data_IF_170167758504
#
_entry.id   IF_170167758504
#
_cell.length_a   1.000
_cell.length_b   1.000
_cell.length_c   1.000
_cell.angle_alpha   90.00
_cell.angle_beta   90.00
_cell.angle_gamma   90.00
#
_symmetry.space_group_name_H-M   'P 1'
#
loop_
_entity.id
_entity.type
_entity.pdbx_description
1 polymer ?
#
# COMPACT_ATOMS: atom_id res chain seq x y z
N UNK A 1 0.17 12.83 -6.36
CA UNK A 1 0.72 11.64 -6.59
C UNK A 1 -0.83 10.48 -6.84
N UNK A 2 -1.41 11.03 -7.63
CA UNK A 2 -2.82 10.82 -7.75
C UNK A 2 -3.65 10.54 -8.80
N UNK A 3 -3.15 9.52 -9.46
CA UNK A 3 -4.03 9.09 -10.58
C UNK A 3 -4.11 6.95 -10.29
N UNK A 4 -4.94 6.99 -9.27
CA UNK A 4 -5.63 5.77 -9.29
C UNK A 4 -6.58 5.49 -10.17
N UNK A 5 -6.07 5.33 -11.78
CA UNK A 5 -6.92 4.97 -12.64
C UNK A 5 -5.68 4.38 -14.41
N UNK A 6 -4.68 4.20 -13.55
CA UNK A 6 -3.53 3.55 -14.93
C UNK A 6 -2.86 5.15 -15.69
N UNK A 7 -2.27 4.58 -16.58
CA UNK A 7 -1.45 5.45 -17.78
C UNK A 7 -2.32 6.42 -18.48
N UNK A 8 -3.37 6.10 -19.09
CA UNK A 8 -4.43 6.55 -19.86
C UNK A 8 -5.53 7.23 -19.25
N UNK A 9 -6.32 8.05 -19.59
CA UNK A 9 -7.77 8.02 -19.66
C UNK A 9 -8.49 7.01 -20.07
N UNK A 10 -9.46 6.97 -18.72
CA UNK A 10 -10.27 5.46 -18.78
C UNK A 10 -9.91 4.58 -18.45
N UNK A 11 -8.26 3.94 -18.38
CA UNK A 11 -8.21 2.58 -17.59
C UNK A 11 -8.71 1.85 -16.25
N UNK A 12 -8.90 3.09 -15.41
CA UNK A 12 -10.26 2.66 -14.20
C UNK A 12 -11.67 2.97 -14.66
N UNK A 13 -12.02 3.41 -15.44
CA UNK A 13 -13.71 3.21 -16.15
C UNK A 13 -13.78 1.95 -16.85
N UNK A 14 -12.44 1.43 -17.84
CA UNK A 14 -12.55 -0.18 -18.77
C UNK A 14 -12.78 -1.20 -16.94
N UNK A 15 -11.31 -0.70 -15.94
CA UNK A 15 -11.65 -1.48 -15.13
C UNK A 15 -12.78 -2.36 -14.00
N UNK A 16 -13.53 -0.78 -13.81
CA UNK A 16 -14.93 -0.94 -13.23
C UNK A 16 -15.68 -1.56 -14.20
N UNK A 17 -15.73 -1.44 -15.20
CA UNK A 17 -17.11 -1.86 -16.62
C UNK A 17 -16.83 -3.40 -16.56
N UNK A 18 -15.15 -3.94 -16.39
CA UNK A 18 -15.25 -5.26 -16.14
C UNK A 18 -15.66 -5.71 -14.76
N UNK A 19 -15.20 -4.97 -13.28
CA UNK A 19 -15.89 -5.20 -12.29
C UNK A 19 -17.15 -5.38 -12.25
N UNK A 20 -18.01 -4.58 -13.08
CA UNK A 20 -19.54 -5.07 -13.04
C UNK A 20 -19.94 -5.87 -13.74
N UNK A 21 -19.38 -6.88 -14.52
CA UNK A 21 -19.49 -8.31 -15.40
C UNK A 21 -19.26 -9.44 -14.39
N UNK A 22 -18.57 -9.09 -13.07
CA UNK A 22 -17.85 -9.97 -12.71
C UNK A 22 -18.30 -10.00 -11.30
N UNK A 23 -19.15 -9.01 -11.01
CA UNK A 23 -20.12 -8.86 -10.15
C UNK A 23 -18.50 -8.09 -8.61
N UNK A 24 -17.40 -7.54 -9.05
CA UNK A 24 -16.82 -6.83 -7.69
C UNK A 24 -17.38 -5.69 -7.91
N UNK A 25 -17.28 -4.98 -6.59
CA UNK A 25 -17.01 -3.72 -6.25
C UNK A 25 -16.79 -2.68 -7.18
N UNK A 26 -16.95 -1.31 -7.68
CA UNK A 26 -16.53 -0.31 -8.28
C UNK A 26 -15.66 0.44 -7.28
N UNK A 27 -14.48 0.51 -7.92
CA UNK A 27 -13.49 1.03 -7.33
C UNK A 27 -13.43 2.70 -7.69
N UNK A 28 -13.52 3.67 -6.78
CA UNK A 28 -13.86 4.52 -6.72
C UNK A 28 -12.54 5.38 -5.72
N UNK A 29 -12.03 6.05 -6.09
CA UNK A 29 -10.86 6.64 -4.77
C UNK A 29 -11.25 7.77 -4.33
N UNK A 30 -12.79 8.29 -4.25
CA UNK A 30 -12.66 9.34 -3.11
C UNK A 30 -13.68 8.61 -2.26
N UNK A 31 -13.97 6.82 -2.35
CA UNK A 31 -14.74 6.24 -1.24
C UNK A 31 -13.55 5.77 -0.66
N UNK A 32 -12.82 5.90 -0.78
CA UNK A 32 -11.54 4.92 0.08
C UNK A 32 -10.68 6.19 1.03
N UNK A 33 -11.09 6.03 2.79
CA UNK A 33 -10.21 7.33 3.20
C UNK A 33 -8.73 7.00 3.31
N UNK A 34 -8.48 5.73 3.28
CA UNK A 34 -7.15 5.58 3.55
C UNK A 34 -5.97 6.10 2.32
N UNK A 35 -6.59 6.09 1.32
CA UNK A 35 -5.81 7.27 0.49
C UNK A 35 -5.85 8.39 0.55
N UNK A 36 -6.40 9.15 1.30
CA UNK A 36 -6.59 10.59 1.68
C UNK A 36 -5.35 10.75 2.90
N UNK A 37 -5.40 9.30 3.81
CA UNK A 37 -4.79 9.55 5.14
C UNK A 37 -2.90 9.23 4.71
N UNK A 38 -2.64 8.72 3.73
CA UNK A 38 -1.23 8.47 3.21
C UNK A 38 -0.11 9.39 3.62
N UNK A 39 -1.11 10.61 2.94
CA UNK A 39 -0.09 12.24 2.27
C UNK A 39 -0.11 12.65 3.61
N UNK A 40 -0.99 13.21 4.66
CA UNK A 40 -0.53 13.39 6.04
C UNK A 40 0.29 12.49 6.96
N UNK A 41 0.35 11.04 6.84
CA UNK A 41 1.26 10.03 7.26
C UNK A 41 2.54 9.81 6.79
N UNK A 42 2.93 10.65 5.30
CA UNK A 42 4.10 10.60 4.88
C UNK A 42 5.04 12.06 5.25
N UNK A 43 3.76 12.93 5.25
CA UNK A 43 4.32 14.12 6.08
C UNK A 43 4.85 14.28 7.67
N UNK A 44 3.93 13.71 8.22
CA UNK A 44 4.25 12.73 9.58
C UNK A 44 5.64 12.15 9.72
N UNK A 45 6.13 11.33 8.71
CA UNK A 45 7.01 10.84 8.96
C UNK A 45 8.29 11.41 8.62
N UNK A 46 8.31 12.88 7.34
CA UNK A 46 9.52 13.42 7.33
C UNK A 46 9.50 14.56 7.69
N UNK A 47 8.34 14.98 8.54
CA UNK A 47 8.75 16.15 9.95
C UNK A 47 9.58 15.22 11.00
N UNK A 48 8.77 14.22 11.53
CA UNK A 48 9.60 13.53 12.50
C UNK A 48 10.96 13.08 12.15
N UNK A 49 11.51 12.57 11.35
CA UNK A 49 13.03 12.28 10.74
C UNK A 49 13.48 13.57 10.80
N UNK A 50 13.04 14.80 10.70
CA UNK A 50 13.86 15.93 10.84
C UNK A 50 13.79 16.59 12.32
N UNK A 51 12.45 15.88 12.87
CA UNK A 51 13.67 16.41 13.96
C UNK A 51 13.74 15.67 14.73
N UNK A 52 14.17 14.21 14.70
CA UNK A 52 15.27 12.88 14.59
C UNK A 52 16.47 13.55 14.95
N UNK A 53 16.97 14.26 13.38
CA UNK A 53 17.75 14.78 13.35
C UNK A 53 18.46 15.80 13.63
N UNK A 54 17.94 16.53 14.10
CA UNK A 54 17.93 17.92 14.78
C UNK A 54 18.63 17.59 16.48
N UNK A 55 17.49 16.62 17.25
CA UNK A 55 17.46 16.47 18.43
C UNK A 55 18.92 15.26 18.96
N UNK A 56 19.10 14.61 17.57
CA UNK A 56 20.09 13.26 17.68
C UNK A 56 19.96 12.89 18.82
N UNK A 57 18.86 12.29 19.44
CA UNK A 57 18.21 11.65 20.63
C UNK A 57 18.53 9.84 19.94
N UNK A 58 19.11 9.01 21.08
CA UNK A 58 18.95 7.79 20.67
C UNK A 58 18.12 7.08 20.63
N UNK A 59 17.08 7.59 21.91
CA UNK A 59 15.66 6.94 21.44
C UNK A 59 14.83 7.55 20.45
N UNK A 60 15.23 8.13 20.25
CA UNK A 60 13.96 9.06 19.01
C UNK A 60 14.40 8.13 17.30
N UNK A 61 15.50 7.69 17.41
CA UNK A 61 15.84 7.16 15.62
C UNK A 61 15.11 5.41 16.10
N UNK A 62 15.19 4.57 17.09
CA UNK A 62 14.54 3.79 17.31
C UNK A 62 12.49 3.86 17.08
N UNK A 63 12.15 4.91 17.91
CA UNK A 63 10.83 5.28 17.83
C UNK A 63 10.37 5.39 16.40
N UNK A 64 11.20 6.22 15.50
CA UNK A 64 11.19 7.14 14.00
C UNK A 64 11.46 5.03 13.74
N UNK A 65 11.67 4.50 13.22
CA UNK A 65 12.56 3.29 12.64
C UNK A 65 11.46 2.40 13.00
N UNK A 66 10.75 2.19 14.13
CA UNK A 66 9.65 1.63 14.88
C UNK A 66 8.55 1.74 14.08
N UNK A 67 8.21 2.83 14.47
CA UNK A 67 6.81 3.18 13.49
C UNK A 67 6.68 3.92 12.33
N UNK A 68 7.83 3.64 11.62
CA UNK A 68 7.97 3.51 10.30
C UNK A 68 7.53 1.78 9.46
N UNK A 69 7.83 1.19 9.74
CA UNK A 69 8.18 -0.29 10.25
C UNK A 69 6.38 -0.58 10.57
N UNK A 70 6.24 -0.69 11.71
CA UNK A 70 4.35 -0.54 12.30
C UNK A 70 3.48 0.07 11.15
N UNK A 71 4.03 1.24 10.87
CA UNK A 71 2.94 1.89 9.76
C UNK A 71 2.53 0.98 8.26
N UNK A 72 3.98 0.95 7.70
CA UNK A 72 4.29 0.08 6.65
C UNK A 72 3.73 -1.26 6.58
N UNK A 73 3.21 -2.23 7.67
CA UNK A 73 2.94 -3.43 7.68
C UNK A 73 1.18 -3.63 7.95
N UNK A 74 1.07 -1.82 8.70
CA UNK A 74 -0.53 -2.00 9.18
C UNK A 74 -1.16 -1.45 7.20
N UNK A 75 -0.12 -0.69 6.76
CA UNK A 75 -0.89 -0.63 5.31
C UNK A 75 -0.35 -1.49 4.13
N UNK A 76 0.58 -2.38 4.50
CA UNK A 76 0.10 -3.80 3.16
C UNK A 76 -1.12 -4.48 4.06
N UNK A 77 -1.11 -4.77 5.79
CA UNK A 77 -2.86 -5.42 6.02
C UNK A 77 -3.79 -5.05 5.58
N UNK A 78 -4.09 -3.74 5.53
CA UNK A 78 -4.97 -2.69 5.02
C UNK A 78 -5.24 -3.17 4.06
N UNK A 79 -4.28 -3.23 2.68
CA UNK A 79 -4.31 -3.34 1.32
C UNK A 79 -4.79 -4.48 1.17
N UNK A 80 -4.53 -5.46 2.00
CA UNK A 80 -5.09 -7.31 2.31
C UNK A 80 -6.37 -7.02 2.63
N UNK A 81 -6.96 -6.33 2.84
CA UNK A 81 -8.04 -6.46 3.50
C UNK A 81 -9.06 -5.82 1.90
N UNK A 82 -8.56 -4.90 1.81
CA UNK A 82 -9.64 -4.15 0.28
C UNK A 82 -9.46 -5.57 -0.68
N UNK A 83 -8.27 -5.84 -0.71
CA UNK A 83 -8.08 -7.01 -2.07
C UNK A 83 -9.10 -8.38 -1.48
N UNK A 84 -8.79 -8.79 -0.64
CA UNK A 84 -9.73 -9.69 0.32
C UNK A 84 -11.21 -9.31 -0.15
N UNK A 85 -11.75 -8.52 0.24
CA UNK A 85 -13.33 -8.20 0.51
C UNK A 85 -13.57 -7.48 -1.17
N UNK A 86 -12.65 -6.98 -2.57
CA UNK A 86 -13.29 -6.94 -3.47
C UNK A 86 -12.57 -8.16 -4.59
N UNK A 87 -11.94 -9.30 -3.95
CA UNK A 87 -12.12 -10.37 -4.62
C UNK A 87 -12.82 -11.56 -4.11
N UNK A 88 -13.91 -11.37 -2.76
CA UNK A 88 -14.58 -12.74 -2.41
C UNK A 88 -16.12 -12.10 -1.99
N UNK A 89 -16.80 -10.92 -2.24
CA UNK A 89 -17.75 -10.23 -1.85
C UNK A 89 -18.47 -9.87 -3.65
N UNK A 90 -18.52 -10.89 -3.84
CA UNK A 90 -19.40 -10.83 -5.55
C UNK A 90 -20.66 -10.66 -5.52
N UNK A 91 -21.51 -9.74 -6.21
CA UNK A 91 -22.94 -9.66 -6.72
C UNK A 91 -23.85 -11.04 -6.98
N UNK A 92 -24.07 -11.52 -6.64
CA UNK A 92 -24.80 -12.57 -6.60
C UNK A 92 -25.60 -12.63 -8.35
N UNK A 93 -25.80 -11.27 -8.36
CA UNK A 93 -27.24 -10.87 -9.53
C UNK A 93 -25.81 -10.56 -11.37
N UNK A 94 -24.62 -10.56 -10.79
CA UNK A 94 -23.76 -10.33 -11.48
C UNK A 94 -24.13 -11.29 -13.38
N UNK A 95 -23.50 -10.46 -14.08
CA UNK A 95 -23.78 -10.80 -15.49
C UNK A 95 -23.21 -12.08 -16.30
N UNK A 96 -22.25 -12.26 -15.25
CA UNK A 96 -21.26 -13.78 -15.73
C UNK A 96 -20.70 -14.11 -14.13
N UNK A 97 -21.02 -15.02 -13.96
CA UNK A 97 -21.19 -16.21 -12.59
C UNK A 97 -19.65 -17.24 -12.64
N UNK A 98 -18.93 -17.01 -11.78
CA UNK A 98 -17.67 -18.34 -11.40
C UNK A 98 -17.91 -18.88 -10.40
N UNK A 99 -18.24 -19.81 -10.22
CA UNK A 99 -18.71 -20.88 -9.03
C UNK A 99 -17.11 -21.08 -8.32
N UNK A 100 -16.81 -20.75 -7.10
CA UNK A 100 -15.91 -20.92 -6.21
C UNK A 100 -14.71 -19.90 -6.81
N UNK A 101 -14.42 -19.19 -7.53
CA UNK A 101 -13.75 -18.27 -8.40
C UNK A 101 -13.29 -17.21 -7.62
N UNK A 102 -12.25 -16.95 -7.00
CA UNK A 102 -11.37 -15.92 -6.65
C UNK A 102 -11.12 -14.69 -7.14
N UNK A 103 -11.46 -13.44 -7.46
CA UNK A 103 -10.79 -12.20 -8.18
C UNK A 103 -9.91 -11.55 -7.62
N UNK A 104 -9.30 -12.02 -6.40
CA UNK A 104 -8.02 -11.15 -5.39
C UNK A 104 -7.44 -11.01 -6.03
N UNK A 105 -6.93 -9.72 -6.87
CA UNK A 105 -5.59 -9.58 -7.12
C UNK A 105 -4.52 -10.65 -5.99
N UNK A 106 -2.87 -10.69 -6.49
CA UNK A 106 -2.11 -10.87 -5.50
C UNK A 106 -1.66 -9.90 -4.73
N UNK A 107 -1.51 -9.70 -3.63
CA UNK A 107 0.01 -8.77 -3.00
C UNK A 107 0.94 -8.46 -3.58
N UNK A 108 1.99 -9.60 -3.87
CA UNK A 108 2.63 -9.02 -4.48
C UNK A 108 2.92 -10.33 -5.68
N UNK A 109 3.72 -9.80 -6.53
CA UNK A 109 4.25 -10.86 -7.59
C UNK A 109 3.10 -11.34 -9.16
N UNK A 110 2.43 -12.19 -9.37
CA UNK A 110 2.01 -12.11 -10.53
C UNK A 110 0.59 -12.88 -10.38
N UNK A 111 -0.42 -13.15 -10.96
CA UNK A 111 -1.49 -14.20 -11.07
C UNK A 111 -2.57 -14.06 -12.25
N UNK A 112 -2.55 -14.95 -12.53
CA UNK A 112 -3.67 -15.51 -13.83
C UNK A 112 -4.93 -15.70 -13.37
N UNK A 113 -6.10 -14.26 -13.61
CA UNK A 113 -7.37 -14.22 -13.44
C UNK A 113 -8.26 -14.00 -14.46
N UNK A 114 -8.95 -15.21 -14.84
CA UNK A 114 -9.80 -15.78 -15.92
C UNK A 114 -8.69 -15.83 -17.07
N UNK A 115 -8.85 -14.83 -18.16
CA UNK A 115 -7.77 -14.78 -19.32
C UNK A 115 -7.19 -13.05 -19.38
N UNK A 116 -6.81 -12.64 -17.58
CA UNK A 116 -6.16 -11.31 -17.61
C UNK A 116 -4.36 -12.10 -16.65
N UNK A 117 -3.89 -11.32 -16.93
CA UNK A 117 -2.41 -11.41 -16.03
C UNK A 117 -2.57 -9.96 -15.47
N UNK A 118 -2.36 -10.03 -14.12
CA UNK A 118 -2.09 -9.04 -12.52
C UNK A 118 -1.10 -9.20 -12.09
N UNK A 119 -0.08 -7.96 -12.26
CA UNK A 119 0.97 -7.62 -11.71
C UNK A 119 1.08 -6.63 -10.35
N UNK A 120 1.19 -7.41 -9.58
CA UNK A 120 1.29 -6.48 -7.85
C UNK A 120 2.52 -6.06 -7.96
N UNK A 121 3.15 -5.09 -8.06
CA UNK A 121 4.86 -4.60 -7.73
C UNK A 121 5.01 -3.29 -7.26
N UNK A 122 5.67 -3.59 -6.23
CA UNK A 122 5.38 -1.69 -5.91
C UNK A 122 5.95 -0.49 -6.67
N UNK A 123 5.18 0.85 -6.46
CA UNK A 123 5.63 1.56 -7.40
C UNK A 123 6.71 2.50 -6.67
N UNK A 124 7.15 3.68 -7.23
CA UNK A 124 8.32 4.76 -6.68
C UNK A 124 8.09 4.66 -4.94
N UNK A 125 6.86 5.13 -4.85
CA UNK A 125 6.83 5.39 -3.44
C UNK A 125 6.75 3.60 -2.62
N UNK A 126 7.12 2.64 -2.59
CA UNK A 126 6.57 1.52 -2.18
C UNK A 126 8.43 1.36 -2.17
N UNK A 127 9.17 1.51 -3.30
CA UNK A 127 10.78 1.61 -3.03
C UNK A 127 11.22 2.94 -2.31
N UNK A 128 10.98 3.86 -2.71
CA UNK A 128 10.98 4.97 -1.80
C UNK A 128 10.85 4.69 0.10
N UNK A 129 9.89 4.01 0.03
CA UNK A 129 9.72 3.60 1.97
C UNK A 129 10.56 2.36 2.20
N UNK A 130 10.66 1.73 1.79
CA UNK A 130 11.52 0.33 1.53
C UNK A 130 13.32 0.93 1.73
N UNK A 131 13.65 2.20 1.41
CA UNK A 131 15.31 2.40 1.19
C UNK A 131 14.91 3.46 2.59
N UNK A 132 13.64 3.86 2.88
CA UNK A 132 13.63 4.48 4.15
C UNK A 132 14.00 4.00 5.32
N UNK A 133 12.98 2.70 5.06
CA UNK A 133 13.06 2.07 6.53
C UNK A 133 14.42 1.18 6.64
N UNK A 134 15.22 1.11 5.41
CA UNK A 134 16.41 0.31 5.61
C UNK A 134 17.83 1.45 6.23
N UNK A 135 17.72 2.60 5.83
CA UNK A 135 18.21 3.87 6.70
C UNK A 135 17.65 4.33 7.65
N UNK A 136 16.83 4.33 8.26
CA UNK A 136 16.11 4.16 9.34
C UNK A 136 17.12 3.44 10.39
N UNK A 137 17.14 1.61 10.14
CA UNK A 137 17.16 0.68 11.51
C UNK A 137 18.90 1.21 10.95
N UNK A 138 19.40 1.43 9.98
CA UNK A 138 21.06 1.70 9.59
C UNK A 138 21.64 2.85 10.81
N UNK A 139 20.81 4.01 10.80
CA UNK A 139 20.75 5.01 11.88
C UNK A 139 20.97 4.06 13.15
N UNK A 140 20.18 3.61 13.23
CA UNK A 140 19.90 3.30 15.17
C UNK A 140 20.59 2.50 15.48
N UNK A 141 20.65 1.55 14.46
CA UNK A 141 22.18 0.29 14.86
C UNK A 141 23.56 1.61 15.05
N UNK A 142 23.83 2.41 13.95
CA UNK A 142 24.63 3.56 14.29
C UNK A 142 25.08 3.95 15.76
N UNK A 143 23.78 4.73 16.05
CA UNK A 143 23.62 5.29 16.89
C UNK A 143 23.83 4.46 18.27
N UNK A 144 23.58 3.22 18.16
CA UNK A 144 23.61 2.04 19.26
C UNK A 144 25.10 1.71 19.48
N UNK A 145 26.17 1.66 18.41
CA UNK A 145 27.12 1.36 18.41
C UNK A 145 28.19 2.65 19.18
N UNK A 146 27.91 3.86 18.37
CA UNK A 146 28.41 4.81 18.56
C UNK A 146 28.33 5.65 20.17
N UNK A 147 27.09 5.08 21.15
CA UNK A 147 26.91 5.88 22.43
C UNK A 147 27.27 4.79 23.07
N UNK A 148 27.67 3.32 23.07
CA UNK A 148 28.42 2.68 23.89
C UNK A 148 29.83 2.71 23.86
N UNK A 149 30.34 3.48 22.59
CA UNK A 149 31.69 3.93 22.97
C UNK A 149 32.20 4.66 23.62
#
# INVERSE_FOLDING_TARGET
MDKLGGDSPGTLQNVNILNHYVGMKKIEPDSIPELKLMTPILLFFVVFGLITAIFDKKWMYYVWTLLLIVTFLVGLYDFYLWEYDYGHTLDPNAPMKFDGASFQPPVFGKKVILNFVVYSIPHIAGYCLAISAGLGILASFLKYKFSKA
#
